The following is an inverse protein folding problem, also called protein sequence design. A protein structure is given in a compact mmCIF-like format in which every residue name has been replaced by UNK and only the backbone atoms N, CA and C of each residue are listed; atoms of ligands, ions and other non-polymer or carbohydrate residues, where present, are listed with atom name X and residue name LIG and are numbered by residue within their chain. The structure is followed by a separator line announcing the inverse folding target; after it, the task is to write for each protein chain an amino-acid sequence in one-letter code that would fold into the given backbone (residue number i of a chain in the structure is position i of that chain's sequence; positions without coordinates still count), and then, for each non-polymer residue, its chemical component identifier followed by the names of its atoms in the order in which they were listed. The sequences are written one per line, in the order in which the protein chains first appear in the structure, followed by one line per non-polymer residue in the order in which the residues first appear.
data_IF_958321549076
#
_entry.id   IF_958321549076
#
_cell.length_a   1.000
_cell.length_b   1.000
_cell.length_c   1.000
_cell.angle_alpha   90.00
_cell.angle_beta   90.00
_cell.angle_gamma   90.00
#
_symmetry.space_group_name_H-M   'P 1'
#
loop_
_entity.id
_entity.type
_entity.pdbx_description
1 polymer ?
#
# COMPACT_ATOMS: atom_id res chain seq x y z
N UNK A 1 61.94 40.58 -22.87
CA UNK A 1 60.67 39.67 -23.34
C UNK A 1 61.41 38.46 -24.02
N UNK A 2 60.98 37.64 -23.04
CA UNK A 2 61.44 36.07 -23.18
C UNK A 2 60.69 35.06 -24.33
N UNK A 3 61.43 35.02 -25.59
CA UNK A 3 61.05 34.42 -26.47
C UNK A 3 61.15 32.70 -25.98
N UNK A 4 59.80 32.02 -25.89
CA UNK A 4 60.03 30.77 -25.53
C UNK A 4 60.01 29.82 -27.28
N UNK A 5 61.09 29.13 -27.08
CA UNK A 5 61.06 28.09 -28.20
C UNK A 5 59.60 27.30 -28.33
N UNK A 6 59.57 27.51 -30.07
CA UNK A 6 58.44 26.65 -30.34
C UNK A 6 57.98 25.59 -30.00
N UNK A 7 59.34 24.67 -29.25
CA UNK A 7 59.48 23.10 -28.85
C UNK A 7 58.91 23.50 -27.25
N UNK A 8 58.89 24.24 -26.38
CA UNK A 8 58.81 24.57 -25.01
C UNK A 8 56.90 24.84 -25.20
N UNK A 9 56.57 25.72 -26.22
CA UNK A 9 55.18 25.70 -25.75
C UNK A 9 54.68 24.28 -26.48
N UNK A 10 55.06 23.57 -27.44
CA UNK A 10 54.01 22.31 -27.84
C UNK A 10 54.21 21.27 -26.63
N UNK A 11 55.36 21.29 -25.99
CA UNK A 11 55.47 20.43 -24.50
C UNK A 11 54.45 21.17 -23.40
N UNK A 12 54.28 22.00 -23.09
CA UNK A 12 52.87 22.70 -22.63
C UNK A 12 51.37 22.85 -23.21
N UNK A 13 51.38 22.66 -24.22
CA UNK A 13 50.04 22.15 -25.17
C UNK A 13 49.92 20.59 -24.40
N UNK A 14 50.88 19.69 -25.02
CA UNK A 14 50.71 18.55 -24.74
C UNK A 14 50.75 18.44 -23.53
N UNK A 15 51.35 19.02 -22.03
CA UNK A 15 50.70 19.10 -20.84
C UNK A 15 49.69 18.68 -20.57
N UNK A 16 48.84 20.30 -20.78
CA UNK A 16 47.61 20.83 -20.84
C UNK A 16 46.46 19.78 -21.13
N UNK A 17 46.42 19.53 -22.57
CA UNK A 17 45.98 18.21 -23.28
C UNK A 17 45.87 16.97 -22.28
N UNK A 18 47.03 16.50 -21.97
CA UNK A 18 46.73 15.24 -20.93
C UNK A 18 46.10 15.85 -19.77
N UNK A 19 46.21 16.69 -19.09
CA UNK A 19 45.00 17.10 -18.05
C UNK A 19 43.87 17.53 -18.15
N UNK A 20 43.94 18.06 -19.31
CA UNK A 20 42.35 18.23 -19.87
C UNK A 20 41.33 17.34 -20.27
N UNK A 21 42.48 16.00 -20.91
CA UNK A 21 41.67 14.79 -20.44
C UNK A 21 41.17 13.81 -19.59
N UNK A 22 42.31 14.12 -18.51
CA UNK A 22 42.38 13.31 -17.03
C UNK A 22 41.07 13.72 -16.88
N UNK A 23 41.06 15.38 -17.05
CA UNK A 23 39.78 15.60 -15.84
C UNK A 23 38.71 14.96 -16.42
N UNK A 24 38.78 15.43 -18.27
CA UNK A 24 37.46 14.72 -18.74
C UNK A 24 36.96 13.49 -18.43
N UNK A 25 38.16 12.41 -18.24
CA UNK A 25 37.58 10.93 -17.56
C UNK A 25 37.26 10.97 -16.36
N UNK A 26 37.72 11.78 -15.47
CA UNK A 26 37.50 11.78 -14.25
C UNK A 26 35.84 12.39 -14.22
N UNK A 27 34.92 13.59 -14.92
CA UNK A 27 33.72 14.01 -14.95
C UNK A 27 32.78 12.83 -15.71
N UNK A 28 33.44 12.02 -16.13
CA UNK A 28 32.96 11.03 -17.07
C UNK A 28 32.62 9.88 -16.02
N UNK A 29 33.48 9.49 -15.31
CA UNK A 29 33.14 8.64 -14.09
C UNK A 29 32.43 9.03 -13.10
N UNK A 30 32.46 10.47 -12.83
CA UNK A 30 31.63 11.20 -11.93
C UNK A 30 30.33 10.78 -12.09
N UNK A 31 29.88 10.85 -13.96
CA UNK A 31 28.51 10.79 -14.31
C UNK A 31 27.90 9.25 -14.47
N UNK A 32 28.57 8.74 -14.60
CA UNK A 32 28.12 7.44 -14.32
C UNK A 32 28.40 6.86 -13.39
N UNK A 33 28.98 7.21 -11.82
CA UNK A 33 28.54 6.58 -10.82
C UNK A 33 27.00 7.37 -10.04
N UNK A 34 26.56 8.51 -10.87
CA UNK A 34 26.00 9.82 -10.40
C UNK A 34 24.81 8.50 -11.34
N UNK A 35 24.61 8.05 -12.39
CA UNK A 35 23.46 7.07 -13.19
C UNK A 35 23.19 6.32 -11.82
N UNK A 36 24.48 5.21 -11.93
CA UNK A 36 24.28 4.17 -11.06
C UNK A 36 23.54 4.42 -9.46
N UNK A 37 24.07 5.31 -9.28
CA UNK A 37 23.00 5.52 -7.83
C UNK A 37 21.30 6.18 -7.67
N UNK A 38 21.83 7.11 -9.02
CA UNK A 38 19.99 6.76 -9.42
C UNK A 38 19.45 5.61 -9.96
N UNK A 39 19.83 4.85 -10.45
CA UNK A 39 19.17 3.59 -10.97
C UNK A 39 19.37 2.83 -10.17
N UNK A 40 19.66 2.58 -8.67
CA UNK A 40 19.33 2.00 -7.86
C UNK A 40 18.33 2.37 -6.90
N UNK A 41 18.33 3.70 -6.98
CA UNK A 41 17.08 4.27 -6.23
C UNK A 41 15.82 4.18 -6.88
N UNK A 42 15.49 4.23 -8.39
CA UNK A 42 14.51 3.92 -8.72
C UNK A 42 14.10 2.52 -8.75
N UNK A 43 14.71 1.75 -8.88
CA UNK A 43 14.78 0.05 -8.62
C UNK A 43 14.63 -0.26 -7.52
N UNK A 44 14.60 -0.11 -6.30
CA UNK A 44 14.01 0.03 -4.82
C UNK A 44 12.48 0.44 -4.61
N UNK A 45 11.80 1.37 -5.85
CA UNK A 45 10.61 2.36 -5.40
C UNK A 45 9.40 1.56 -6.25
N UNK A 46 9.86 0.99 -7.24
CA UNK A 46 8.96 0.43 -7.97
C UNK A 46 8.60 -0.34 -7.08
N UNK A 47 8.97 -1.42 -6.54
CA UNK A 47 8.58 -2.74 -5.56
C UNK A 47 8.16 -2.23 -4.33
N UNK A 48 8.37 -1.48 -3.72
CA UNK A 48 7.84 -0.86 -2.54
C UNK A 48 6.51 -0.62 -3.31
N UNK A 49 6.52 0.18 -4.24
CA UNK A 49 5.11 0.86 -4.86
C UNK A 49 4.12 -0.12 -5.03
N UNK A 50 4.57 -1.20 -5.60
CA UNK A 50 3.47 -2.56 -5.96
C UNK A 50 3.44 -3.16 -4.50
N UNK A 51 3.94 -2.87 -3.45
CA UNK A 51 3.65 -4.10 -2.11
C UNK A 51 2.62 -3.00 -1.12
N UNK A 52 3.02 -1.67 -1.42
CA UNK A 52 2.21 -0.42 -0.76
C UNK A 52 0.31 -0.71 -1.34
N UNK A 53 0.64 -0.65 -2.91
CA UNK A 53 -1.23 -1.07 -3.65
C UNK A 53 -1.61 -1.92 -3.22
N UNK A 54 -0.86 -3.41 -3.04
CA UNK A 54 -1.47 -4.16 -2.56
C UNK A 54 -1.74 -3.90 -0.86
N UNK A 55 -0.81 -3.59 -0.07
CA UNK A 55 -1.65 -3.20 1.26
C UNK A 55 -3.12 -2.31 1.33
N UNK A 56 -2.94 -1.42 0.67
CA UNK A 56 -4.18 -0.37 0.19
C UNK A 56 -5.14 -1.21 0.23
N UNK A 57 -5.12 -2.40 -1.63
CA UNK A 57 -5.94 -2.62 -1.99
C UNK A 57 -6.99 -3.90 -0.57
N UNK A 58 -5.78 -4.43 -0.12
CA UNK A 58 -6.25 -5.40 1.05
C UNK A 58 -7.22 -4.84 2.56
N UNK A 59 -6.55 -3.77 2.49
CA UNK A 59 -6.98 -2.55 3.69
C UNK A 59 -8.48 -1.95 3.46
N UNK A 60 -8.63 -2.23 2.57
CA UNK A 60 -9.83 -1.33 1.53
C UNK A 60 -11.07 -2.40 1.36
N UNK A 61 -10.50 -3.72 1.11
CA UNK A 61 -11.13 -4.84 1.02
C UNK A 61 -12.11 -5.03 2.56
N UNK A 62 -11.40 -4.61 3.75
CA UNK A 62 -11.15 -5.33 4.65
C UNK A 62 -11.93 -4.29 5.62
N UNK A 63 -11.84 -2.79 5.31
CA UNK A 63 -12.69 -1.33 5.48
C UNK A 63 -14.59 -1.80 5.32
N UNK A 64 -14.24 -2.19 4.15
CA UNK A 64 -15.92 -2.18 3.23
C UNK A 64 -16.56 -3.57 3.84
N UNK A 65 -15.83 -4.47 4.17
CA UNK A 65 -16.70 -5.50 4.85
C UNK A 65 -16.95 -5.66 6.42
N UNK A 66 -16.18 -4.93 7.18
CA UNK A 66 -16.50 -4.43 8.49
C UNK A 66 -17.46 -3.33 8.73
N UNK A 67 -17.38 -2.42 7.60
CA UNK A 67 -18.65 -1.55 7.34
C UNK A 67 -19.75 -2.15 7.28
N UNK A 68 -20.08 -2.97 6.09
CA UNK A 68 -21.14 -3.96 5.90
C UNK A 68 -21.57 -5.10 7.53
N UNK A 69 -20.51 -5.24 8.45
CA UNK A 69 -20.47 -5.96 9.43
C UNK A 69 -21.33 -5.07 9.98
N UNK A 70 -20.93 -3.69 10.42
CA UNK A 70 -21.82 -2.94 11.12
C UNK A 70 -23.07 -2.12 11.01
N UNK A 71 -23.26 -2.44 9.71
CA UNK A 71 -24.52 -2.50 8.88
C UNK A 71 -25.56 -3.20 9.44
N UNK A 72 -25.32 -4.67 9.34
CA UNK A 72 -25.72 -5.84 9.54
C UNK A 72 -25.85 -5.58 11.22
N UNK A 73 -25.14 -5.63 11.91
CA UNK A 73 -25.28 -5.74 13.28
C UNK A 73 -26.44 -4.08 14.01
N UNK A 74 -26.33 -3.28 13.16
CA UNK A 74 -26.94 -2.41 13.24
C UNK A 74 -28.83 -2.69 13.22
N UNK A 75 -29.28 -3.02 12.27
CA UNK A 75 -30.29 -3.50 11.85
C UNK A 75 -30.78 -5.28 12.27
N UNK A 76 -29.79 -5.84 12.90
CA UNK A 76 -29.71 -6.91 13.97
C UNK A 76 -29.78 -6.40 15.56
N UNK A 77 -29.69 -5.06 15.99
CA UNK A 77 -29.79 -4.54 16.97
C UNK A 77 -31.28 -3.72 17.16
N UNK A 78 -31.91 -3.21 16.37
CA UNK A 78 -33.03 -2.79 15.79
C UNK A 78 -33.49 -4.21 16.00
N UNK A 79 -33.89 -5.10 15.69
CA UNK A 79 -34.87 -6.54 15.44
C UNK A 79 -34.82 -6.85 17.06
N UNK A 80 -33.82 -6.93 17.69
CA UNK A 80 -34.11 -7.94 18.95
C UNK A 80 -34.07 -6.68 20.00
N UNK A 81 -34.31 -5.45 19.49
CA UNK A 81 -35.62 -4.73 20.56
C UNK A 81 -36.97 -4.48 20.27
N UNK A 82 -37.10 -4.96 18.95
CA UNK A 82 -38.64 -5.34 18.84
C UNK A 82 -39.74 -5.88 19.99
N UNK A 83 -40.88 -6.50 19.73
CA UNK A 83 -42.01 -6.41 20.68
C UNK A 83 -42.11 -8.05 20.03
N UNK A 84 -41.72 -8.52 18.92
CA UNK A 84 -41.76 -9.28 17.93
C UNK A 84 -41.13 -10.30 18.42
N UNK A 85 -39.37 -10.40 18.70
CA UNK A 85 -38.10 -10.02 19.71
C UNK A 85 -38.56 -11.15 20.89
N UNK A 86 -39.30 -10.15 21.62
CA UNK A 86 -39.58 -10.43 22.79
C UNK A 86 -40.35 -11.91 23.04
N UNK A 87 -42.10 -11.61 22.12
CA UNK A 87 -42.83 -12.65 21.54
C UNK A 87 -42.00 -13.86 21.42
N UNK A 88 -41.20 -13.75 20.12
CA UNK A 88 -40.93 -15.10 19.79
C UNK A 88 -39.71 -15.99 21.02
N UNK A 89 -39.39 -15.38 21.55
CA UNK A 89 -38.33 -15.76 22.40
C UNK A 89 -39.25 -15.98 23.72
N UNK A 90 -40.66 -15.63 24.16
CA UNK A 90 -41.35 -16.11 24.72
C UNK A 90 -41.94 -17.56 24.50
N UNK A 91 -42.49 -17.40 23.36
CA UNK A 91 -42.98 -18.37 22.90
C UNK A 91 -41.95 -19.45 22.68
N UNK A 92 -40.76 -19.32 22.12
CA UNK A 92 -39.67 -20.50 22.14
C UNK A 92 -38.99 -21.00 23.00
N UNK A 93 -38.96 -19.95 24.43
CA UNK A 93 -38.12 -20.24 25.40
C UNK A 93 -38.68 -21.01 26.83
N UNK A 94 -39.88 -19.78 26.83
CA UNK A 94 -40.79 -19.99 28.01
C UNK A 94 -42.01 -20.51 27.97
N UNK A 95 -42.39 -21.25 26.24
CA UNK A 95 -43.63 -21.78 26.12
C UNK A 95 -44.88 -21.25 26.37
N UNK A 96 -44.16 -19.80 26.24
CA UNK A 96 -45.90 -18.76 26.42
C UNK A 96 -46.81 -18.51 25.32
N UNK A 97 -47.93 -18.43 25.34
CA UNK A 97 -48.97 -18.44 24.38
C UNK A 97 -49.99 -17.16 24.53
N UNK A 98 -50.78 -16.74 23.12
CA UNK A 98 -52.22 -15.73 23.74
C UNK A 98 -53.12 -16.57 24.27
N UNK A 99 -53.92 -16.06 25.30
CA UNK A 99 -55.35 -17.17 25.33
C UNK A 99 -56.11 -17.87 24.28
N UNK A 100 -55.94 -16.77 23.39
CA UNK A 100 -56.78 -17.08 22.14
C UNK A 100 -55.99 -17.90 20.94
N UNK A 101 -54.35 -17.95 21.22
CA UNK A 101 -54.11 -19.39 20.76
C UNK A 101 -53.51 -20.88 21.00
N UNK A 102 -53.85 -21.89 20.08
CA UNK A 102 -54.10 -22.84 19.87
C UNK A 102 -52.37 -23.56 19.30
N UNK A 103 -51.34 -24.19 19.78
CA UNK A 103 -50.63 -24.80 19.81
C UNK A 103 -50.57 -26.87 19.59
N UNK A 104 -50.33 -26.66 18.21
CA UNK A 104 -50.25 -27.86 17.83
C UNK A 104 -48.42 -28.61 17.94
N UNK A 105 -48.29 -29.97 18.55
CA UNK A 105 -47.09 -30.35 18.63
C UNK A 105 -47.54 -31.57 17.75
N UNK A 106 -46.39 -32.19 16.91
CA UNK A 106 -46.47 -33.04 16.32
C UNK A 106 -46.29 -34.43 17.16
N UNK A 107 -46.84 -35.60 17.17
CA UNK A 107 -46.83 -36.89 18.31
C UNK A 107 -45.46 -37.57 17.52
N UNK A 108 -44.31 -37.68 17.28
CA UNK A 108 -43.41 -38.08 16.97
C UNK A 108 -43.50 -39.74 17.35
N UNK A 109 -44.22 -40.49 17.10
CA UNK A 109 -44.33 -42.06 17.65
C UNK A 109 -42.96 -42.58 17.21
#
# INVERSE_FOLDING_TARGET
MKLESRRERAERLKKQRRSTLAGMIIAIIVVVALGVVLWRGKAGLEEKNADYQAQITELQSQIDDENKRSDELSEYEKYVKTKKFVEEIAKNKFGLIYPDELVFKPNNK
#
